data_IF_202552881034
#
_entry.id   IF_202552881034
#
_cell.length_a   1.000
_cell.length_b   1.000
_cell.length_c   1.000
_cell.angle_alpha   90.00
_cell.angle_beta   90.00
_cell.angle_gamma   90.00
#
_symmetry.space_group_name_H-M   'P 1'
#
loop_
_entity.id
_entity.type
_entity.pdbx_description
1 polymer ?
#
# COMPACT_ATOMS: atom_id res chain seq x y z
N UNK A 1 -15.89 -21.67 -13.55
CA UNK A 1 -14.95 -20.63 -13.76
C UNK A 1 -14.38 -20.68 -12.53
N UNK A 2 -13.46 -20.12 -12.09
CA UNK A 2 -13.02 -20.17 -10.90
C UNK A 2 -12.72 -17.93 -11.24
N UNK A 3 -13.07 -17.70 -10.00
CA UNK A 3 -12.51 -16.08 -9.39
C UNK A 3 -11.17 -16.17 -8.97
N UNK A 4 -10.25 -15.08 -9.68
CA UNK A 4 -9.11 -14.57 -9.00
C UNK A 4 -9.12 -13.37 -8.13
N UNK A 5 -8.81 -13.35 -6.80
CA UNK A 5 -8.78 -12.39 -5.74
C UNK A 5 -7.35 -12.09 -6.18
N UNK A 6 -7.13 -10.39 -6.06
CA UNK A 6 -5.86 -9.84 -5.83
C UNK A 6 -5.93 -9.60 -4.47
N UNK A 7 -4.36 -9.67 -4.21
CA UNK A 7 -4.11 -9.05 -2.42
C UNK A 7 -5.24 -7.88 -1.69
N UNK A 8 -5.55 -7.24 -2.97
CA UNK A 8 -6.58 -5.70 -2.33
C UNK A 8 -7.80 -6.58 -2.05
N UNK A 9 -8.25 -7.25 -2.99
CA UNK A 9 -9.61 -7.74 -2.57
C UNK A 9 -9.61 -8.88 -1.72
N UNK A 10 -8.48 -9.67 -1.30
CA UNK A 10 -9.27 -10.21 -0.14
C UNK A 10 -8.59 -9.53 1.12
N UNK A 11 -8.05 -8.26 1.50
CA UNK A 11 -7.91 -7.69 2.35
C UNK A 11 -9.00 -6.99 2.71
N UNK A 12 -9.65 -6.48 1.18
CA UNK A 12 -11.71 -6.04 1.62
C UNK A 12 -12.34 -7.19 1.82
N UNK A 13 -12.01 -8.25 1.64
CA UNK A 13 -12.90 -9.52 2.35
C UNK A 13 -12.55 -9.84 3.77
N UNK A 14 -11.33 -9.67 4.30
CA UNK A 14 -10.95 -9.70 5.79
C UNK A 14 -11.52 -8.54 6.66
N UNK A 15 -11.58 -7.45 6.09
CA UNK A 15 -11.92 -6.03 7.15
C UNK A 15 -13.81 -6.68 7.07
N UNK A 16 -14.43 -6.98 5.80
CA UNK A 16 -15.67 -6.97 5.55
C UNK A 16 -15.97 -8.25 6.72
N UNK A 17 -15.35 -9.41 6.84
CA UNK A 17 -15.66 -10.51 8.03
C UNK A 17 -14.88 -9.64 9.44
N UNK A 18 -14.17 -8.72 9.30
CA UNK A 18 -13.85 -8.18 10.86
C UNK A 18 -15.44 -7.66 11.85
N UNK A 19 -15.89 -6.54 10.84
CA UNK A 19 -17.10 -6.17 10.65
C UNK A 19 -18.13 -6.51 11.13
N UNK A 20 -18.06 -7.90 10.02
CA UNK A 20 -19.65 -8.67 9.88
C UNK A 20 -20.23 -9.02 11.49
N UNK A 21 -21.24 -8.79 11.68
CA UNK A 21 -22.02 -9.63 13.01
C UNK A 21 -21.84 -10.70 12.96
N UNK A 22 -22.00 -11.37 12.11
CA UNK A 22 -22.29 -12.32 11.63
C UNK A 22 -21.21 -13.71 11.79
N UNK A 23 -20.14 -12.75 11.70
CA UNK A 23 -18.18 -13.62 11.68
C UNK A 23 -18.02 -14.09 13.01
N UNK A 24 -17.84 -15.59 12.98
CA UNK A 24 -17.08 -16.12 14.50
C UNK A 24 -15.95 -15.21 14.60
N UNK A 25 -15.54 -15.30 16.08
CA UNK A 25 -14.57 -14.65 16.49
C UNK A 25 -13.13 -15.36 15.93
N UNK A 26 -13.15 -16.34 15.73
CA UNK A 26 -11.75 -17.00 15.11
C UNK A 26 -11.53 -16.52 13.57
N UNK A 27 -12.66 -16.50 12.81
CA UNK A 27 -12.74 -15.70 11.76
C UNK A 27 -11.91 -14.44 11.73
N UNK A 28 -12.53 -13.45 12.67
CA UNK A 28 -12.22 -12.08 13.04
C UNK A 28 -10.89 -12.09 12.84
N UNK A 29 -10.22 -12.91 14.36
CA UNK A 29 -8.78 -13.18 14.64
C UNK A 29 -8.44 -13.74 13.38
N UNK A 30 -8.66 -14.55 12.36
CA UNK A 30 -7.58 -14.42 11.57
C UNK A 30 -7.49 -13.74 10.41
N UNK A 31 -8.33 -13.01 10.00
CA UNK A 31 -8.81 -12.03 9.20
C UNK A 31 -7.89 -10.71 9.66
N UNK A 32 -7.56 -10.50 10.79
CA UNK A 32 -6.76 -9.73 11.62
C UNK A 32 -5.66 -10.29 11.30
N UNK A 33 -4.91 -11.11 11.67
CA UNK A 33 -3.72 -11.76 11.43
C UNK A 33 -3.19 -11.45 9.94
N UNK A 34 -3.91 -12.03 8.96
CA UNK A 34 -4.13 -11.94 7.66
C UNK A 34 -3.47 -10.21 7.27
N UNK A 35 -4.10 -9.26 7.87
CA UNK A 35 -4.05 -8.01 7.16
C UNK A 35 -2.93 -7.67 7.69
N UNK A 36 -2.42 -7.97 8.97
CA UNK A 36 -1.23 -7.34 9.96
C UNK A 36 -0.13 -8.06 8.86
N UNK A 37 -0.41 -9.70 8.37
CA UNK A 37 1.09 -10.12 7.88
C UNK A 37 1.34 -9.65 6.11
N UNK A 38 -0.02 -9.30 5.83
CA UNK A 38 0.12 -8.58 4.29
C UNK A 38 0.65 -7.16 5.23
N UNK A 39 0.32 -6.14 6.01
CA UNK A 39 1.42 -5.08 6.19
C UNK A 39 2.72 -5.32 6.37
N UNK A 40 3.10 -5.99 7.03
CA UNK A 40 4.35 -6.52 7.60
C UNK A 40 5.31 -6.79 6.04
N UNK A 41 4.48 -7.50 5.43
CA UNK A 41 5.07 -8.03 3.62
C UNK A 41 5.61 -6.42 2.86
N UNK A 42 4.36 -5.82 2.77
CA UNK A 42 4.38 -4.30 1.77
C UNK A 42 5.43 -3.71 2.82
N UNK A 43 5.56 -3.48 4.24
CA UNK A 43 6.62 -2.86 4.84
C UNK A 43 8.06 -3.49 4.55
N UNK A 44 8.00 -4.61 4.35
CA UNK A 44 8.96 -5.33 3.97
C UNK A 44 9.47 -4.82 2.04
N UNK A 45 9.06 -4.90 1.66
CA UNK A 45 8.95 -4.56 0.12
C UNK A 45 9.71 -3.18 -0.04
N UNK A 46 8.95 -2.17 1.23
CA UNK A 46 8.92 -0.89 0.93
C UNK A 46 11.01 -0.54 1.21
N UNK A 47 11.26 -1.14 2.36
CA UNK A 47 12.59 -1.03 2.79
C UNK A 47 13.54 -1.94 2.27
N UNK A 48 13.42 -2.69 1.36
CA UNK A 48 13.74 -3.79 0.28
C UNK A 48 14.03 -2.75 -0.94
N UNK A 49 13.31 -1.88 -1.75
CA UNK A 49 13.17 -1.31 -2.54
C UNK A 49 13.73 -0.01 -2.28
N UNK A 50 13.56 0.47 -0.86
CA UNK A 50 14.94 1.87 -0.53
C UNK A 50 15.83 1.27 -0.48
N UNK A 51 16.59 0.40 -0.04
CA UNK A 51 17.36 -0.26 0.35
C UNK A 51 18.31 -0.23 -1.30
N UNK A 52 17.71 -1.18 -1.80
CA UNK A 52 18.44 -1.76 -3.42
C UNK A 52 18.23 -0.64 -4.66
N UNK A 53 17.33 0.47 -4.24
CA UNK A 53 16.97 1.25 -5.63
C UNK A 53 17.78 2.80 -5.17
N UNK A 54 17.80 2.98 -3.71
CA UNK A 54 18.52 4.36 -3.51
C UNK A 54 17.27 5.07 -3.30
N UNK A 55 15.95 4.64 -3.11
CA UNK A 55 15.04 5.49 -3.25
C UNK A 55 13.90 5.71 -1.85
N UNK A 56 13.09 7.02 -1.58
CA UNK A 56 12.08 7.33 -0.43
C UNK A 56 11.04 6.46 -0.97
N UNK A 57 10.67 5.51 0.53
CA UNK A 57 9.39 4.62 0.17
C UNK A 57 8.60 5.44 1.49
N UNK A 58 7.44 5.55 1.16
CA UNK A 58 6.17 5.49 2.39
C UNK A 58 5.72 4.74 3.17
N UNK A 59 5.62 3.97 3.87
CA UNK A 59 5.08 3.06 5.04
C UNK A 59 3.70 2.70 4.14
N UNK A 60 3.21 1.84 4.07
CA UNK A 60 1.97 0.80 3.45
C UNK A 60 0.83 1.99 4.22
N UNK A 61 0.13 2.38 3.60
CA UNK A 61 -1.47 2.96 3.76
C UNK A 61 -2.26 1.84 3.68
N UNK A 62 -2.77 1.10 4.79
CA UNK A 62 -3.68 0.25 4.68
C UNK A 62 -5.12 0.78 5.16
N UNK A 63 -5.44 2.21 4.66
CA UNK A 63 -6.60 2.32 4.88
C UNK A 63 -7.63 1.90 4.00
N UNK A 64 -9.21 1.78 4.40
CA UNK A 64 -9.92 1.45 3.02
C UNK A 64 -10.31 2.58 2.79
N UNK A 65 -10.54 2.51 1.10
CA UNK A 65 -10.79 3.57 0.14
C UNK A 65 -12.91 3.92 0.41
N UNK A 66 -13.44 4.86 1.06
CA UNK A 66 -14.40 4.37 1.52
C UNK A 66 -15.16 5.32 0.06
N UNK A 67 -14.42 6.18 -0.29
CA UNK A 67 -14.84 7.13 -1.39
C UNK A 67 -14.76 6.66 -3.40
N UNK A 68 -13.96 5.62 -3.03
CA UNK A 68 -13.97 4.73 -4.70
C UNK A 68 -14.86 3.86 -4.60
N UNK A 69 -15.53 4.18 -5.86
CA UNK A 69 -16.51 3.02 -6.89
C UNK A 69 -16.25 1.85 -6.51
N UNK A 70 -14.71 1.76 -6.74
CA UNK A 70 -13.61 0.63 -6.73
C UNK A 70 -14.43 -0.14 -5.15
N UNK A 71 -14.65 -1.07 -4.62
CA UNK A 71 -14.83 -1.30 -3.48
C UNK A 71 -13.43 -2.00 -2.82
N UNK A 72 -12.12 -1.35 -2.91
CA UNK A 72 -10.35 -1.80 -2.70
C UNK A 72 -10.10 -1.20 -1.46
N UNK A 73 -9.57 -2.35 -0.76
CA UNK A 73 -8.74 -1.56 0.34
C UNK A 73 -7.31 -1.40 -0.97
N UNK A 74 -6.55 -0.02 -0.31
CA UNK A 74 -5.83 0.72 -0.93
C UNK A 74 -4.18 -0.40 -0.49
N UNK A 75 -4.17 -1.19 0.30
CA UNK A 75 -3.32 -2.54 1.33
C UNK A 75 -2.38 -3.03 0.22
N UNK A 76 -2.18 -2.77 -0.72
CA UNK A 76 -0.91 -3.56 -1.32
C UNK A 76 -0.02 -2.07 -2.42
N UNK A 77 -0.24 -0.63 -1.95
CA UNK A 77 0.86 0.16 -2.43
C UNK A 77 1.80 0.34 -1.75
N UNK A 78 3.03 0.43 -2.34
CA UNK A 78 4.15 1.58 -1.63
C UNK A 78 4.17 2.64 -2.64
N UNK A 79 4.23 3.90 -1.90
CA UNK A 79 4.26 5.19 -3.03
C UNK A 79 6.17 5.31 -3.01
N UNK A 80 7.09 5.39 -4.13
CA UNK A 80 8.08 5.67 -4.37
C UNK A 80 8.28 6.47 -4.73
N UNK A 81 9.46 7.24 -4.67
CA UNK A 81 9.10 9.07 -4.48
C UNK A 81 11.24 8.78 -4.50
N UNK A 82 12.38 10.05 -5.34
CA UNK A 82 13.22 10.11 -5.56
C UNK A 82 13.69 10.46 -4.05
N UNK A 83 15.07 10.81 -3.65
CA UNK A 83 15.61 11.57 -2.39
C UNK A 83 15.17 13.02 -2.85
N UNK A 84 15.72 13.34 -4.05
CA UNK A 84 15.69 15.04 -4.24
C UNK A 84 14.99 15.39 -5.58
N UNK A 85 14.31 16.10 -6.05
CA UNK A 85 13.89 16.90 -7.74
C UNK A 85 15.11 16.08 -8.69
N UNK A 86 16.36 16.04 -8.63
CA UNK A 86 16.92 15.87 -9.93
C UNK A 86 17.61 14.55 -10.32
N UNK A 87 17.10 13.42 -9.37
CA UNK A 87 17.28 12.34 -9.32
C UNK A 87 16.58 11.35 -10.90
N UNK A 88 17.06 10.81 -11.39
CA UNK A 88 16.55 9.82 -12.55
C UNK A 88 15.53 8.63 -11.93
N UNK A 89 14.34 8.52 -12.20
CA UNK A 89 13.81 7.38 -12.19
C UNK A 89 15.10 6.24 -12.13
N UNK A 90 14.68 5.18 -11.25
CA UNK A 90 15.71 4.15 -11.46
C UNK A 90 15.24 2.48 -12.55
N UNK A 91 15.60 2.61 -13.79
CA UNK A 91 15.17 1.74 -15.16
C UNK A 91 14.44 0.28 -14.79
N UNK A 92 14.37 -0.38 -13.03
CA UNK A 92 13.20 -1.11 -13.10
C UNK A 92 12.04 -0.55 -12.39
N UNK A 93 11.75 0.77 -12.02
CA UNK A 93 10.93 1.31 -11.74
C UNK A 93 9.99 2.14 -13.04
N UNK A 94 10.73 2.06 -14.37
CA UNK A 94 10.19 2.63 -15.78
C UNK A 94 9.34 2.12 -16.00
N UNK A 95 9.18 0.89 -15.83
CA UNK A 95 7.88 -0.30 -16.68
C UNK A 95 7.18 -0.20 -15.92
N UNK A 96 7.37 0.33 -14.46
CA UNK A 96 6.13 0.37 -13.78
C UNK A 96 4.97 1.51 -14.05
N UNK A 97 5.94 2.82 -13.96
CA UNK A 97 5.29 4.37 -14.27
C UNK A 97 6.12 5.40 -14.87
N UNK A 98 6.14 5.14 -16.26
CA UNK A 98 7.64 5.69 -17.03
C UNK A 98 6.82 7.26 -17.96
N UNK A 99 5.60 7.22 -16.39
CA UNK A 99 5.61 9.32 -16.92
C UNK A 99 5.18 10.22 -15.86
N UNK A 100 5.00 8.90 -14.15
CA UNK A 100 4.56 9.32 -13.17
C UNK A 100 5.34 10.83 -12.78
N UNK A 101 4.82 11.19 -12.17
CA UNK A 101 5.40 12.39 -11.20
C UNK A 101 6.49 12.11 -9.98
N UNK A 102 7.57 12.10 -10.49
CA UNK A 102 8.69 11.87 -10.05
C UNK A 102 9.34 12.81 -9.00
N UNK A 103 8.59 13.19 -8.46
CA UNK A 103 9.01 13.93 -7.30
C UNK A 103 9.07 13.85 -6.14
N UNK A 104 9.97 13.99 -4.98
CA UNK A 104 9.99 13.42 -3.99
C UNK A 104 9.14 14.05 -2.86
N UNK A 105 9.04 13.25 -2.33
CA UNK A 105 7.93 13.55 -0.62
C UNK A 105 7.54 14.89 -0.69
N UNK A 106 6.82 15.53 -0.39
CA UNK A 106 7.17 16.81 0.29
C UNK A 106 7.27 16.65 1.85
N UNK A 107 8.17 17.85 1.69
CA UNK A 107 9.21 17.75 2.76
C UNK A 107 8.32 18.13 4.20
N UNK A 108 8.22 17.40 5.46
CA UNK A 108 7.20 18.00 6.63
C UNK A 108 7.30 19.66 6.70
N UNK A 109 7.92 20.44 6.19
CA UNK A 109 8.55 21.98 6.64
C UNK A 109 7.34 22.42 5.05
N UNK A 110 6.84 22.22 4.76
CA UNK A 110 5.75 22.65 3.28
C UNK A 110 4.18 22.51 3.70
N UNK A 111 3.88 21.55 4.80
CA UNK A 111 2.42 21.80 5.75
C UNK A 111 2.47 22.69 5.96
N UNK A 112 1.35 23.74 5.26
CA UNK A 112 0.39 24.55 5.89
C UNK A 112 0.61 24.07 7.29
N UNK A 113 1.49 25.29 7.95
CA UNK A 113 0.54 25.36 9.67
C UNK A 113 -0.86 25.45 9.28
N UNK A 114 -1.34 24.78 10.70
CA UNK A 114 -2.79 24.23 11.24
C UNK A 114 -3.70 25.90 11.29
#
# INVERSE_FOLDING_TARGET
MAKVLTPSDLAGVCQKMIDSPDATQEQKKNARMFLTDLENTMRFGSEMLAHSLGVDCKSPNMQVDSDSLGCGYICATISVAPQSENEPIPSELKDVDPEGDWEPFASPLDAPSP
#
